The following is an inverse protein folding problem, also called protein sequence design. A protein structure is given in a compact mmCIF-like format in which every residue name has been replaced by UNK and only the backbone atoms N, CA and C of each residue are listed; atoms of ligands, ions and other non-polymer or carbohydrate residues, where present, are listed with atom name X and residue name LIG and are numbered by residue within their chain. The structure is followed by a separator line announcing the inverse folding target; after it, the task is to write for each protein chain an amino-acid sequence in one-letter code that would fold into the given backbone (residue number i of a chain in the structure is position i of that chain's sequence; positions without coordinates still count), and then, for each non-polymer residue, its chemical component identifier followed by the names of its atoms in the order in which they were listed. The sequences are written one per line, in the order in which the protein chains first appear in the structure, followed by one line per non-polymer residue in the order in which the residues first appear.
data_IF_045658572592
#
_entry.id   IF_045658572592
#
_cell.length_a   1.000
_cell.length_b   1.000
_cell.length_c   1.000
_cell.angle_alpha   90.00
_cell.angle_beta   90.00
_cell.angle_gamma   90.00
#
_symmetry.space_group_name_H-M   'P 1'
#
loop_
_entity.id
_entity.type
_entity.pdbx_description
1 polymer ?
#
# COMPACT_ATOMS: atom_id res chain seq x y z
N UNK A 1 6.75 -14.02 20.30
CA UNK A 1 6.08 -13.70 20.91
C UNK A 1 6.10 -15.61 21.65
N UNK A 2 5.96 -16.82 20.63
CA UNK A 2 5.78 -17.65 20.92
C UNK A 2 6.96 -18.46 21.45
N UNK A 3 8.04 -18.15 20.90
CA UNK A 3 9.53 -18.51 21.12
C UNK A 3 9.80 -18.47 22.61
N UNK A 4 9.17 -17.01 23.02
CA UNK A 4 9.55 -16.78 24.80
C UNK A 4 8.59 -17.27 25.84
N UNK A 5 7.67 -17.96 25.08
CA UNK A 5 6.65 -18.47 26.59
C UNK A 5 7.56 -19.26 27.78
N UNK A 6 8.64 -20.51 26.84
CA UNK A 6 9.14 -21.30 28.06
C UNK A 6 10.22 -20.11 29.06
N UNK A 7 10.40 -18.83 28.53
CA UNK A 7 11.48 -18.27 29.33
C UNK A 7 10.83 -17.28 30.58
N UNK A 8 9.33 -17.10 30.11
CA UNK A 8 8.23 -16.21 30.52
C UNK A 8 7.86 -17.24 31.84
N UNK A 9 7.83 -18.57 31.68
CA UNK A 9 6.65 -19.46 32.50
C UNK A 9 8.29 -19.87 33.37
N UNK A 10 9.42 -19.94 33.23
CA UNK A 10 10.40 -19.96 34.01
C UNK A 10 11.20 -18.79 34.99
N UNK A 11 10.64 -17.57 34.73
CA UNK A 11 10.61 -16.41 35.23
C UNK A 11 9.65 -16.48 36.73
N UNK A 12 8.28 -17.36 36.28
CA UNK A 12 7.41 -16.82 36.86
C UNK A 12 7.53 -18.00 37.97
N UNK A 13 8.39 -19.05 37.96
CA UNK A 13 8.92 -19.66 39.10
C UNK A 13 9.59 -19.77 40.33
N UNK A 14 9.65 -18.08 40.79
CA UNK A 14 10.29 -17.19 41.80
C UNK A 14 9.12 -17.14 42.77
N UNK A 15 9.32 -16.25 43.88
CA UNK A 15 8.27 -15.99 44.74
C UNK A 15 7.24 -15.29 44.20
N UNK A 16 5.76 -15.56 43.50
CA UNK A 16 4.80 -15.11 43.50
C UNK A 16 3.73 -15.07 44.24
N UNK A 17 3.63 -13.89 45.26
CA UNK A 17 2.50 -13.64 45.99
C UNK A 17 1.42 -13.02 46.33
N UNK A 18 0.70 -12.71 46.88
CA UNK A 18 -0.33 -11.69 46.85
C UNK A 18 -0.03 -10.40 46.20
N UNK A 19 0.94 -9.50 46.81
CA UNK A 19 1.26 -8.33 46.01
C UNK A 19 1.35 -8.60 44.70
N UNK A 20 2.40 -9.31 44.05
CA UNK A 20 2.06 -9.60 42.86
C UNK A 20 1.18 -10.24 42.10
N UNK A 21 0.26 -10.86 42.82
CA UNK A 21 -1.09 -11.06 42.28
C UNK A 21 -2.25 -9.85 41.91
N UNK A 22 -1.92 -9.00 42.74
CA UNK A 22 -2.97 -7.67 43.15
C UNK A 22 -2.46 -7.32 41.78
N UNK A 23 -1.22 -7.05 41.55
CA UNK A 23 -0.28 -6.06 40.19
C UNK A 23 -0.69 -6.82 38.97
N UNK A 24 -0.72 -8.13 38.99
CA UNK A 24 -1.14 -9.01 37.76
C UNK A 24 -2.19 -8.95 37.50
N UNK A 25 -2.99 -8.45 38.11
CA UNK A 25 -4.83 -8.92 38.35
C UNK A 25 -5.01 -7.01 37.74
N UNK A 26 -4.51 -5.96 37.77
CA UNK A 26 -4.82 -5.14 37.85
C UNK A 26 -4.20 -4.36 36.19
N UNK A 27 -3.29 -5.35 36.06
CA UNK A 27 -2.81 -4.73 34.33
C UNK A 27 -3.64 -5.55 33.24
N UNK A 28 -4.13 -7.12 33.99
CA UNK A 28 -5.21 -7.47 33.35
C UNK A 28 -6.49 -6.74 32.85
N UNK A 29 -6.89 -6.41 34.24
CA UNK A 29 -8.06 -5.57 33.63
C UNK A 29 -7.71 -4.27 32.94
N UNK A 30 -6.97 -3.93 32.91
CA UNK A 30 -6.52 -2.69 32.05
C UNK A 30 -6.63 -3.34 30.94
N UNK A 31 -6.04 -4.81 30.46
CA UNK A 31 -5.90 -4.91 28.66
C UNK A 31 -7.82 -5.09 28.67
N UNK A 32 -8.52 -5.84 29.49
CA UNK A 32 -10.17 -6.39 29.49
C UNK A 32 -10.53 -5.16 28.99
N UNK A 33 -10.34 -3.80 29.81
CA UNK A 33 -11.25 -2.73 29.14
C UNK A 33 -10.23 -2.24 28.20
N UNK A 34 -9.14 -1.95 27.32
CA UNK A 34 -9.09 -1.90 26.47
C UNK A 34 -9.24 -2.61 25.25
N UNK A 35 -9.61 -4.10 25.60
CA UNK A 35 -10.57 -4.95 24.31
C UNK A 35 -12.17 -4.49 24.51
N UNK A 36 -12.45 -3.73 25.35
CA UNK A 36 -13.95 -4.18 25.27
C UNK A 36 -14.08 -2.19 25.12
N UNK A 37 -13.31 -1.52 24.69
CA UNK A 37 -13.04 -0.30 24.36
C UNK A 37 -13.21 -0.37 22.24
N UNK A 38 -12.06 -1.25 22.16
CA UNK A 38 -11.37 -1.62 20.81
C UNK A 38 -12.72 -1.93 20.37
N UNK A 39 -13.90 -3.37 21.06
CA UNK A 39 -14.89 -4.19 20.53
C UNK A 39 -15.89 -3.24 20.14
N UNK A 40 -16.16 -1.84 21.26
CA UNK A 40 -17.16 -1.00 21.24
C UNK A 40 -16.63 0.09 19.64
N UNK A 41 -15.75 0.16 19.54
CA UNK A 41 -14.92 1.02 18.72
C UNK A 41 -15.01 0.58 17.15
N UNK A 42 -15.22 -0.64 17.29
CA UNK A 42 -15.00 -1.91 15.92
C UNK A 42 -16.70 -1.75 15.22
N UNK A 43 -17.60 -1.83 16.30
CA UNK A 43 -18.93 -1.63 16.04
C UNK A 43 -19.12 -0.20 15.51
N UNK A 44 -19.29 0.68 16.21
CA UNK A 44 -19.20 1.82 15.93
C UNK A 44 -18.54 2.07 14.25
N UNK A 45 -17.12 1.71 14.02
CA UNK A 45 -16.89 1.76 12.58
C UNK A 45 -17.63 0.95 11.83
N UNK A 46 -18.18 -0.02 11.88
CA UNK A 46 -19.07 -1.34 11.01
C UNK A 46 -20.29 -0.18 10.69
N UNK A 47 -20.76 -0.04 12.03
CA UNK A 47 -21.99 0.90 11.53
C UNK A 47 -22.07 2.30 10.71
N UNK A 48 -21.02 2.48 10.72
CA UNK A 48 -20.42 4.13 9.78
C UNK A 48 -20.40 3.67 8.75
N UNK A 49 -19.64 2.46 8.50
CA UNK A 49 -18.80 2.35 7.19
C UNK A 49 -20.07 1.46 6.36
N UNK A 50 -21.47 1.40 6.86
CA UNK A 50 -22.57 0.68 6.15
C UNK A 50 -22.82 1.29 4.23
N UNK A 51 -22.48 2.49 5.00
CA UNK A 51 -23.42 3.03 3.54
C UNK A 51 -22.32 3.00 2.43
N UNK A 52 -20.82 3.25 2.48
CA UNK A 52 -19.98 2.26 1.80
C UNK A 52 -19.04 0.86 1.98
N UNK A 53 -20.16 -0.04 2.20
CA UNK A 53 -19.85 -1.52 2.31
C UNK A 53 -19.86 -1.43 0.43
N UNK A 54 -20.43 -1.32 -0.63
CA UNK A 54 -20.06 -1.37 -1.25
C UNK A 54 -18.44 -1.16 -2.30
N UNK A 55 -18.09 0.26 -1.78
CA UNK A 55 -17.11 0.79 -2.42
C UNK A 55 -15.77 -0.36 -1.42
N UNK A 56 -16.09 0.05 0.13
CA UNK A 56 -15.37 -1.18 0.45
C UNK A 56 -15.31 -3.14 0.18
N UNK A 57 -16.37 -3.35 -0.06
CA UNK A 57 -16.26 -4.36 -1.16
C UNK A 57 -14.88 -4.73 -2.31
N UNK A 58 -15.32 -3.18 -3.20
CA UNK A 58 -15.03 -3.30 -4.25
C UNK A 58 -13.23 -2.84 -3.83
N UNK A 59 -12.61 -2.29 -3.08
CA UNK A 59 -11.62 -1.73 -2.50
C UNK A 59 -10.92 -3.17 -2.09
N UNK A 60 -11.39 -3.74 -1.29
CA UNK A 60 -11.00 -5.25 -0.94
C UNK A 60 -10.40 -7.03 -1.97
N UNK A 61 -10.72 -6.47 -3.23
CA UNK A 61 -10.78 -7.35 -4.88
C UNK A 61 -8.83 -6.80 -4.74
N UNK A 62 -8.18 -5.50 -4.36
CA UNK A 62 -6.82 -5.53 -4.24
C UNK A 62 -6.56 -6.26 -3.71
N UNK A 63 -5.20 -6.40 -4.22
CA UNK A 63 -3.94 -7.79 -3.28
C UNK A 63 -3.69 -6.80 -2.40
N UNK A 64 -3.57 -7.64 -0.98
CA UNK A 64 -3.47 -6.41 0.15
C UNK A 64 -4.09 -5.55 1.00
N UNK A 65 -5.08 -5.47 0.21
CA UNK A 65 -5.90 -4.57 0.81
C UNK A 65 -7.28 -5.09 1.23
N UNK A 66 -7.07 -5.50 3.14
CA UNK A 66 -7.89 -6.34 3.66
C UNK A 66 -9.35 -5.09 3.87
N UNK A 67 -10.37 -5.18 5.13
CA UNK A 67 -11.47 -4.35 5.54
C UNK A 67 -10.67 -3.25 6.43
N UNK A 68 -9.63 -2.89 7.29
CA UNK A 68 -9.75 -2.15 7.60
C UNK A 68 -8.85 -0.67 6.63
N UNK A 69 -7.77 -1.44 5.73
CA UNK A 69 -7.69 -0.61 4.77
C UNK A 69 -8.23 -0.20 4.05
N UNK A 70 -9.30 -0.63 3.31
CA UNK A 70 -10.32 -0.10 2.69
C UNK A 70 -11.00 1.24 3.55
N UNK A 71 -11.39 0.51 4.43
CA UNK A 71 -12.36 1.27 5.44
C UNK A 71 -11.56 2.76 5.98
N UNK A 72 -10.46 2.59 5.81
CA UNK A 72 -9.37 3.99 6.42
C UNK A 72 -9.56 4.28 5.00
N UNK A 73 -8.74 4.03 3.74
CA UNK A 73 -9.29 4.68 2.73
C UNK A 73 -10.48 5.74 2.43
N UNK A 74 -11.70 4.68 2.80
CA UNK A 74 -13.42 5.39 2.18
C UNK A 74 -12.97 6.85 3.85
N UNK A 75 -12.50 6.31 4.56
CA UNK A 75 -12.65 7.55 5.89
C UNK A 75 -12.03 8.80 5.32
N UNK A 76 -10.78 8.84 4.88
CA UNK A 76 -9.36 9.65 4.33
C UNK A 76 -10.06 10.59 3.54
N UNK A 77 -10.10 9.56 2.04
CA UNK A 77 -10.18 10.58 1.03
C UNK A 77 -12.00 10.11 0.33
N UNK A 78 -12.96 9.84 0.78
CA UNK A 78 -14.64 9.56 0.31
C UNK A 78 -14.16 8.60 -0.38
N UNK A 79 -15.45 8.05 -1.11
CA UNK A 79 -15.82 7.60 -2.31
C UNK A 79 -16.37 8.51 -3.49
N UNK A 80 -16.35 9.63 -3.59
CA UNK A 80 -16.58 10.79 -3.98
C UNK A 80 -14.92 11.43 -4.79
N UNK A 81 -14.43 10.72 -6.19
CA UNK A 81 -13.30 11.36 -6.55
C UNK A 81 -13.26 12.51 -7.32
N UNK A 82 -14.52 12.89 -7.71
CA UNK A 82 -14.45 14.74 -8.40
C UNK A 82 -13.74 15.41 -7.31
N UNK A 83 -13.61 15.47 -5.81
CA UNK A 83 -12.75 15.74 -5.18
C UNK A 83 -11.17 16.07 -5.79
N UNK A 84 -11.01 15.17 -6.75
CA UNK A 84 -9.01 15.14 -6.99
C UNK A 84 -9.32 15.11 -8.54
N UNK A 85 -9.07 16.25 -9.34
CA UNK A 85 -8.69 16.65 -10.32
C UNK A 85 -8.27 15.21 -11.29
N UNK A 86 -7.35 14.22 -10.63
CA UNK A 86 -6.70 13.25 -11.22
C UNK A 86 -6.33 12.05 -9.66
N UNK A 87 -5.83 11.13 -10.31
CA UNK A 87 -4.78 10.03 -9.68
C UNK A 87 -3.74 10.72 -8.52
N UNK A 88 -2.94 11.37 -9.76
CA UNK A 88 -1.88 12.12 -9.54
C UNK A 88 -2.18 13.35 -8.17
N UNK A 89 -3.18 13.90 -8.01
CA UNK A 89 -3.33 15.17 -7.16
C UNK A 89 -3.78 14.19 -5.78
N UNK A 90 -4.38 12.66 -6.07
CA UNK A 90 -4.71 12.04 -5.10
C UNK A 90 -3.42 11.62 -4.20
N UNK A 91 -2.56 10.92 -4.99
CA UNK A 91 -1.23 10.66 -4.65
C UNK A 91 -0.60 11.90 -3.80
N UNK A 92 -0.09 12.80 -4.65
CA UNK A 92 0.14 14.21 -4.00
C UNK A 92 -0.58 14.31 -2.26
N UNK A 93 -1.36 14.47 -2.24
CA UNK A 93 -2.27 14.80 -1.12
C UNK A 93 -2.00 14.04 0.20
N UNK A 94 -2.22 12.30 -0.60
CA UNK A 94 -1.47 11.45 0.50
C UNK A 94 -0.03 11.44 0.86
N UNK A 95 0.25 11.99 0.31
CA UNK A 95 1.80 11.66 0.80
C UNK A 95 2.70 10.54 -0.22
N UNK A 96 1.89 9.70 -1.27
CA UNK A 96 2.62 8.70 -1.63
C UNK A 96 3.01 9.30 -2.87
N UNK A 97 3.14 10.10 -3.47
CA UNK A 97 3.91 10.76 -4.43
C UNK A 97 5.43 11.76 -4.67
N UNK A 98 6.37 10.97 -5.30
CA UNK A 98 7.65 12.16 -4.86
C UNK A 98 7.66 12.88 -5.04
N UNK A 99 8.60 13.64 -3.80
CA UNK A 99 8.77 15.44 -3.83
C UNK A 99 9.64 15.70 -5.16
N UNK A 100 9.24 16.81 -5.75
CA UNK A 100 10.73 17.75 -6.01
C UNK A 100 10.63 18.77 -5.71
N UNK A 101 11.74 19.33 -5.30
CA UNK A 101 12.31 21.13 -5.23
C UNK A 101 12.51 21.59 -6.88
N UNK A 102 11.79 22.19 -7.40
CA UNK A 102 12.21 23.26 -9.23
C UNK A 102 12.35 24.75 -8.19
N UNK A 103 13.29 25.20 -8.69
CA UNK A 103 13.82 26.35 -8.87
C UNK A 103 14.89 26.56 -9.63
N UNK A 104 14.66 28.16 -10.34
CA UNK A 104 15.19 28.19 -11.65
C UNK A 104 15.53 27.36 -12.70
N UNK A 105 14.42 26.34 -13.38
CA UNK A 105 14.32 25.45 -14.12
C UNK A 105 15.64 23.89 -13.09
N UNK A 106 15.79 23.86 -12.51
CA UNK A 106 16.64 22.65 -11.67
C UNK A 106 15.50 22.50 -11.19
N UNK A 107 15.49 20.32 -11.02
CA UNK A 107 14.86 20.06 -10.18
C UNK A 107 15.92 19.41 -9.38
N UNK A 108 15.73 19.23 -8.34
CA UNK A 108 16.34 18.52 -7.10
C UNK A 108 15.43 17.63 -6.42
N UNK A 109 16.07 15.92 -5.63
CA UNK A 109 15.06 15.49 -4.76
C UNK A 109 14.86 15.77 -3.66
N UNK A 110 13.54 16.32 -3.02
CA UNK A 110 12.96 17.02 -1.95
C UNK A 110 12.79 15.98 -0.72
N UNK A 111 12.76 14.36 -0.84
CA UNK A 111 12.59 13.33 -0.30
C UNK A 111 11.16 13.38 0.26
N UNK A 112 10.56 13.08 1.00
CA UNK A 112 8.82 12.10 1.10
C UNK A 112 8.18 13.92 1.52
N UNK A 113 6.88 13.52 0.60
CA UNK A 113 5.80 14.73 1.23
C UNK A 113 5.17 14.27 2.62
N UNK A 114 5.03 15.45 2.76
CA UNK A 114 4.00 15.40 4.24
C UNK A 114 2.47 15.12 3.49
N UNK A 115 1.91 14.75 3.81
CA UNK A 115 0.92 13.52 3.12
C UNK A 115 -0.31 12.90 4.70
N UNK A 116 -1.42 12.78 4.32
CA UNK A 116 -2.15 12.46 5.61
C UNK A 116 -1.46 10.88 5.72
N UNK A 117 -0.95 10.94 7.29
CA UNK A 117 -0.21 9.72 7.86
C UNK A 117 -1.28 8.54 7.91
N UNK A 118 -2.52 8.50 8.32
CA UNK A 118 -3.29 7.14 8.19
C UNK A 118 -3.27 6.71 7.36
N UNK A 119 -3.73 7.83 5.98
CA UNK A 119 -4.20 6.95 4.91
C UNK A 119 -2.65 6.13 4.25
N UNK A 120 -1.26 7.01 4.47
CA UNK A 120 -0.05 6.41 3.90
C UNK A 120 0.58 5.27 4.92
N UNK A 121 -0.05 4.93 5.89
CA UNK A 121 0.31 4.01 7.02
C UNK A 121 -0.15 2.82 6.59
N UNK A 122 -1.65 2.79 6.11
CA UNK A 122 -2.17 1.43 5.71
C UNK A 122 -1.85 1.32 4.74
N UNK A 123 -1.71 2.15 3.69
CA UNK A 123 -1.15 1.81 2.45
C UNK A 123 0.17 1.31 2.34
N UNK A 124 1.10 1.58 3.28
CA UNK A 124 2.09 0.95 3.47
C UNK A 124 2.71 -0.68 4.05
N UNK A 125 1.01 -0.77 4.52
CA UNK A 125 0.98 -1.66 5.38
C UNK A 125 -0.08 -3.23 4.49
N UNK A 126 -0.86 -2.22 3.32
CA UNK A 126 -1.76 -3.30 2.02
C UNK A 126 -0.30 -3.32 1.17
N UNK A 127 0.61 -2.62 0.80
CA UNK A 127 1.77 -2.81 -0.06
C UNK A 127 2.70 -3.95 0.47
N UNK A 128 2.95 -3.80 1.97
CA UNK A 128 4.13 -5.28 2.50
C UNK A 128 3.02 -6.72 2.28
N UNK A 129 1.83 -6.39 2.53
CA UNK A 129 0.85 -7.73 2.05
C UNK A 129 1.01 -8.32 0.97
N UNK A 130 0.61 -6.90 -0.39
CA UNK A 130 0.55 -7.46 -1.76
C UNK A 130 1.88 -7.83 -2.67
N UNK A 131 2.69 -7.39 -2.07
CA UNK A 131 4.09 -8.18 -1.89
C UNK A 131 4.68 -9.55 -1.59
N UNK A 132 3.54 -10.08 -0.79
CA UNK A 132 3.43 -11.79 -0.28
C UNK A 132 2.53 -12.50 -1.27
N UNK A 133 1.58 -11.89 -2.28
CA UNK A 133 1.02 -12.37 -3.24
C UNK A 133 1.87 -12.70 -4.17
N UNK A 134 1.58 -13.90 -4.34
CA UNK A 134 2.35 -14.55 -6.09
C UNK A 134 1.62 -14.13 -7.10
N UNK A 135 2.03 -13.88 -8.35
CA UNK A 135 1.92 -13.66 -9.41
C UNK A 135 1.11 -12.72 -9.39
N UNK A 136 1.38 -11.25 -9.27
CA UNK A 136 0.69 -10.38 -8.99
C UNK A 136 1.20 -9.03 -9.85
N UNK A 137 0.86 -7.87 -10.76
CA UNK A 137 1.31 -6.68 -10.76
C UNK A 137 2.51 -6.50 -9.89
N UNK A 138 1.38 -6.31 -8.47
CA UNK A 138 2.18 -4.99 -7.48
C UNK A 138 3.22 -6.18 -6.91
N UNK A 139 3.52 -7.41 -6.65
CA UNK A 139 4.73 -7.79 -6.25
C UNK A 139 5.47 -7.98 -7.62
N UNK A 140 5.33 -8.16 -8.53
CA UNK A 140 6.42 -7.71 -9.91
C UNK A 140 7.01 -6.05 -9.67
N UNK A 141 6.40 -5.51 -9.49
CA UNK A 141 6.66 -3.71 -9.15
C UNK A 141 7.17 -3.69 -8.22
N UNK A 142 7.12 -4.14 -6.87
CA UNK A 142 7.59 -4.09 -5.43
C UNK A 142 9.01 -4.41 -5.57
N UNK A 143 9.21 -6.30 -6.71
CA UNK A 143 10.38 -6.58 -6.56
C UNK A 143 11.32 -6.19 -7.32
N UNK A 144 10.82 -5.98 -8.18
CA UNK A 144 11.83 -4.54 -9.65
C UNK A 144 12.48 -3.39 -8.96
N UNK A 145 11.73 -2.64 -8.17
CA UNK A 145 12.24 -1.92 -7.60
C UNK A 145 12.78 -1.54 -6.15
N UNK A 146 12.83 -2.50 -5.56
CA UNK A 146 13.56 -3.02 -4.16
C UNK A 146 14.91 -3.57 -4.79
N UNK A 147 14.91 -4.09 -5.84
CA UNK A 147 16.69 -4.50 -6.81
C UNK A 147 17.42 -3.19 -6.60
N UNK A 148 16.21 -2.13 -7.35
CA UNK A 148 17.20 -1.38 -7.81
C UNK A 148 17.39 -0.03 -6.62
N UNK A 149 16.81 -0.09 -6.00
CA UNK A 149 16.37 1.29 -5.18
C UNK A 149 15.92 1.15 -3.66
N UNK A 150 16.06 -0.23 -3.04
CA UNK A 150 15.84 -1.43 -1.74
C UNK A 150 14.34 -0.86 -1.52
N UNK A 151 14.15 -2.22 -0.33
CA UNK A 151 12.62 -2.33 0.06
C UNK A 151 11.80 -1.17 0.46
N UNK A 152 12.25 -0.59 1.42
CA UNK A 152 11.43 0.82 1.86
C UNK A 152 11.01 1.45 0.75
N UNK A 153 11.94 2.03 -0.59
CA UNK A 153 11.23 3.17 -1.31
C UNK A 153 10.35 2.22 -2.36
N UNK A 154 10.52 0.85 -2.50
CA UNK A 154 9.43 0.14 -3.59
C UNK A 154 8.45 -0.16 -2.62
N UNK A 155 8.23 -0.44 -1.92
CA UNK A 155 6.86 -0.25 -0.77
C UNK A 155 6.03 0.95 -0.76
N UNK A 156 6.75 2.13 -0.73
CA UNK A 156 6.56 3.26 -1.45
C UNK A 156 6.10 3.73 -2.62
N UNK A 157 6.37 2.34 -3.47
CA UNK A 157 5.67 2.96 -4.77
C UNK A 157 4.43 1.93 -5.04
N UNK A 158 4.70 0.73 -4.98
CA UNK A 158 3.43 -0.37 -4.41
C UNK A 158 2.10 0.72 -3.66
N UNK A 159 2.41 1.29 -2.57
CA UNK A 159 1.03 1.87 -1.96
C UNK A 159 0.53 3.24 -2.64
N UNK A 160 1.70 3.55 -3.60
CA UNK A 160 1.34 4.81 -4.71
C UNK A 160 0.79 4.11 -5.94
N UNK A 161 1.16 2.85 -6.47
CA UNK A 161 -0.09 1.75 -7.12
C UNK A 161 -1.15 1.70 -6.71
N UNK A 162 -1.26 1.28 -5.31
CA UNK A 162 -2.78 0.68 -4.77
C UNK A 162 -3.45 1.94 -5.11
N UNK A 163 -2.90 3.46 -4.33
CA UNK A 163 -3.53 4.55 -4.15
C UNK A 163 -4.54 4.67 -5.95
N UNK A 164 -4.12 4.76 -6.37
CA UNK A 164 -4.28 5.05 -7.94
C UNK A 164 -5.44 3.98 -8.59
N UNK A 165 -4.82 2.61 -7.83
CA UNK A 165 -6.14 1.43 -8.09
C UNK A 165 -7.35 2.12 -7.83
N UNK A 166 -7.00 2.41 -6.44
CA UNK A 166 -7.97 3.07 -5.45
C UNK A 166 -9.20 4.05 -5.91
N UNK A 167 -8.07 5.09 -6.60
CA UNK A 167 -8.93 6.09 -7.42
C UNK A 167 -10.02 5.79 -8.43
N UNK A 168 -9.25 5.06 -9.35
CA UNK A 168 -9.89 4.57 -10.71
C UNK A 168 -11.23 3.97 -10.54
N UNK A 169 -10.94 2.62 -9.26
CA UNK A 169 -11.65 2.01 -9.03
C UNK A 169 -13.04 2.45 -8.38
N UNK A 170 -12.88 3.21 -7.68
CA UNK A 170 -14.06 4.56 -6.82
C UNK A 170 -14.59 4.94 -8.34
N UNK A 171 -13.88 5.71 -8.95
CA UNK A 171 -14.13 6.44 -9.99
C UNK A 171 -15.43 5.66 -10.82
N UNK A 172 -14.91 4.77 -11.30
CA UNK A 172 -15.43 3.38 -12.57
C UNK A 172 -16.74 2.71 -12.20
N UNK A 173 -16.36 2.42 -10.50
CA UNK A 173 -17.01 1.63 -9.92
C UNK A 173 -16.97 0.05 -10.11
N UNK A 174 -15.58 -0.07 -10.66
CA UNK A 174 -15.27 -1.35 -10.98
C UNK A 174 -14.25 -2.21 -10.40
N UNK A 175 -13.92 -3.45 -10.31
CA UNK A 175 -13.38 -4.04 -9.17
C UNK A 175 -11.55 -4.10 -9.78
N UNK A 176 -10.83 -4.69 -8.98
CA UNK A 176 -9.35 -4.51 -9.31
C UNK A 176 -8.92 -5.62 -10.24
N UNK A 177 -8.40 -5.07 -11.31
CA UNK A 177 -7.69 -5.91 -12.30
C UNK A 177 -6.43 -5.82 -12.80
N UNK A 178 -6.00 -7.33 -12.15
CA UNK A 178 -4.38 -7.49 -12.17
C UNK A 178 -3.73 -7.66 -13.63
N UNK A 179 -3.07 -6.97 -13.96
CA UNK A 179 -2.27 -6.91 -14.73
C UNK A 179 -1.39 -8.15 -15.26
N UNK A 180 -0.93 -8.82 -13.97
CA UNK A 180 -0.29 -10.13 -13.84
C UNK A 180 1.01 -9.00 -13.96
N UNK A 181 2.20 -10.41 -13.28
CA UNK A 181 3.73 -9.85 -13.64
C UNK A 181 4.65 -9.59 -14.76
N UNK A 182 3.90 -10.39 -15.85
CA UNK A 182 4.38 -10.00 -16.95
C UNK A 182 4.44 -9.09 -17.50
N UNK A 183 3.42 -7.97 -17.27
CA UNK A 183 2.90 -7.10 -18.12
C UNK A 183 4.15 -5.97 -18.01
N UNK A 184 5.28 -6.02 -16.79
CA UNK A 184 5.88 -4.82 -16.74
C UNK A 184 7.04 -5.07 -17.42
N UNK A 185 7.35 -6.70 -17.67
CA UNK A 185 8.13 -7.20 -18.86
C UNK A 185 7.93 -6.47 -20.54
N UNK A 186 6.91 -7.01 -20.81
CA UNK A 186 5.91 -6.81 -21.83
C UNK A 186 6.04 -5.26 -22.61
N UNK A 187 6.10 -4.60 -21.49
CA UNK A 187 5.86 -2.98 -21.56
C UNK A 187 7.08 -2.72 -21.80
N UNK A 188 8.13 -3.04 -20.89
CA UNK A 188 9.42 -2.70 -21.30
C UNK A 188 10.13 -2.66 -22.42
N UNK A 189 9.79 -4.13 -23.31
CA UNK A 189 10.29 -4.68 -24.16
C UNK A 189 9.97 -3.87 -25.51
N UNK A 190 8.60 -3.03 -25.58
CA UNK A 190 7.95 -2.55 -26.36
C UNK A 190 8.82 -1.44 -26.55
N UNK A 191 8.63 -0.44 -25.44
CA UNK A 191 9.77 0.68 -25.12
C UNK A 191 10.89 0.58 -25.88
N UNK A 192 11.67 -0.62 -24.96
CA UNK A 192 12.96 -0.93 -25.44
C UNK A 192 13.39 -0.77 -27.27
N UNK A 193 11.79 -1.37 -27.76
CA UNK A 193 11.93 -1.33 -29.29
C UNK A 193 11.83 -0.39 -30.13
N UNK A 194 11.05 0.69 -29.13
CA UNK A 194 10.83 1.50 -29.88
C UNK A 194 11.75 2.61 -29.99
N UNK A 195 12.66 2.31 -28.75
CA UNK A 195 13.90 3.51 -28.37
C UNK A 195 15.27 2.87 -29.49
N UNK A 196 15.13 1.72 -29.64
CA UNK A 196 16.41 1.01 -30.85
C UNK A 196 16.10 1.19 -32.03
N UNK A 197 14.55 1.08 -32.44
CA UNK A 197 14.54 2.21 -33.78
C UNK A 197 14.25 3.36 -34.30
N UNK A 198 14.12 4.28 -32.76
CA UNK A 198 14.61 5.75 -33.02
C UNK A 198 15.95 5.86 -33.05
N UNK A 199 16.78 4.98 -32.32
CA UNK A 199 18.37 5.02 -32.69
C UNK A 199 18.99 4.95 -33.79
N UNK A 200 18.67 3.97 -34.26
CA UNK A 200 19.06 3.31 -35.92
C UNK A 200 18.56 4.37 -36.97
N UNK A 201 17.02 5.17 -36.77
CA UNK A 201 16.87 6.26 -37.60
C UNK A 201 17.40 7.33 -37.48
N UNK A 202 17.98 7.81 -36.35
CA UNK A 202 18.96 8.69 -36.57
C UNK A 202 20.36 8.63 -36.77
N UNK A 203 20.75 7.01 -36.87
CA UNK A 203 21.56 7.08 -37.69
C UNK A 203 21.91 7.35 -39.29
N UNK A 204 20.60 7.11 -39.87
CA UNK A 204 20.29 7.41 -41.33
C UNK A 204 19.69 5.79 -41.92
N UNK A 205 19.16 4.84 -40.81
CA UNK A 205 18.73 3.73 -41.39
C UNK A 205 17.76 3.46 -41.46
N UNK A 206 16.66 3.02 -42.13
CA UNK A 206 15.47 2.77 -42.15
C UNK A 206 15.63 1.31 -41.71
N UNK A 207 14.51 1.22 -40.49
CA UNK A 207 14.34 -0.12 -39.91
C UNK A 207 13.33 -0.73 -40.23
N UNK A 208 12.91 -1.51 -40.61
CA UNK A 208 11.62 -2.55 -40.94
C UNK A 208 11.88 -4.13 -40.01
N UNK A 209 11.13 -4.34 -38.62
CA UNK A 209 11.05 -5.30 -37.73
C UNK A 209 10.16 -6.48 -38.22
N UNK A 210 10.19 -7.15 -39.08
CA UNK A 210 9.98 -8.60 -38.85
C UNK A 210 9.26 -9.43 -37.88
N UNK A 211 8.59 -9.97 -38.05
CA UNK A 211 8.25 -10.87 -36.79
C UNK A 211 9.20 -11.86 -36.93
N UNK A 212 10.23 -12.62 -35.87
CA UNK A 212 10.79 -13.40 -36.16
C UNK A 212 9.75 -15.16 -35.91
N UNK A 213 10.27 -16.17 -37.45
CA UNK A 213 9.60 -16.78 -37.30
C UNK A 213 9.94 -18.31 -35.96
#
# INVERSE_FOLDING_TARGET
MRSKIPDVIEALTGHFDADHARLAATMLGRLDRVEEALATLDQTIEAASRPWAHQIELLQTIPGVGLKVAQVNIAEIGADMSKFPSAAHLAAWAGVAPAIHESAGHRSPAGARHGNKWLTSMLVEAAGSASRSKNTYLSAQQSRIASQRGAKRAQIAAAHSILVSVYYMLERNEPYHDLGPEWLHQRHEQANTRRLIAQLERLGHTVIIDPAA
#
